data_IF_025704016345
#
_entry.id   IF_025704016345
#
_cell.length_a   1.000
_cell.length_b   1.000
_cell.length_c   1.000
_cell.angle_alpha   90.00
_cell.angle_beta   90.00
_cell.angle_gamma   90.00
#
_symmetry.space_group_name_H-M   'P 1'
#
loop_
_entity.id
_entity.type
_entity.pdbx_description
1 polymer ?
#
# COMPACT_ATOMS: atom_id res chain seq x y z
N UNK A 1 20.35 0.43 12.21
CA UNK A 1 19.16 0.78 12.99
C UNK A 1 19.11 1.11 14.22
N UNK A 2 18.95 1.50 14.99
CA UNK A 2 18.83 0.95 17.18
C UNK A 2 17.76 0.26 16.76
N UNK A 3 18.60 -1.05 18.00
CA UNK A 3 17.41 -1.88 18.97
C UNK A 3 16.44 -2.22 19.05
N UNK A 4 16.08 -1.18 19.47
CA UNK A 4 14.46 -0.90 19.94
C UNK A 4 13.53 -0.82 19.09
N UNK A 5 14.35 -0.20 17.63
CA UNK A 5 12.85 0.06 16.55
C UNK A 5 12.61 -1.24 16.51
N UNK A 6 11.00 -1.10 16.43
CA UNK A 6 10.01 -2.18 16.05
C UNK A 6 9.44 -2.00 14.38
N UNK A 7 9.14 -0.48 14.59
CA UNK A 7 8.51 -0.43 13.00
C UNK A 7 9.10 1.42 12.80
N UNK A 8 9.31 1.31 11.37
CA UNK A 8 9.71 2.32 10.50
C UNK A 8 9.37 2.42 9.18
N UNK A 9 8.20 3.56 9.09
CA UNK A 9 7.56 4.19 8.43
C UNK A 9 8.08 5.56 7.81
N UNK A 10 8.49 5.21 6.59
CA UNK A 10 9.17 6.40 5.58
C UNK A 10 7.43 7.07 4.66
N UNK A 11 7.06 6.66 4.85
CA UNK A 11 5.51 6.66 3.57
C UNK A 11 4.96 7.82 4.36
N UNK A 12 3.86 8.40 2.96
CA UNK A 12 2.99 9.63 3.53
C UNK A 12 1.42 9.21 3.37
N UNK A 13 1.55 7.90 2.36
CA UNK A 13 0.61 7.45 1.45
C UNK A 13 -0.59 7.20 2.86
N UNK A 14 -2.01 7.76 2.82
CA UNK A 14 -3.06 7.69 2.96
C UNK A 14 -2.95 6.34 4.16
N UNK A 15 -3.33 4.96 2.96
CA UNK A 15 -3.27 3.35 3.02
C UNK A 15 -2.32 2.92 4.54
N UNK A 16 -1.08 3.49 4.08
CA UNK A 16 0.10 3.37 4.95
C UNK A 16 -0.05 3.84 6.48
N UNK A 17 -1.01 5.06 6.92
CA UNK A 17 -1.65 5.33 7.89
C UNK A 17 -2.78 4.77 8.17
N UNK A 18 -3.26 4.26 7.77
CA UNK A 18 -4.45 3.35 8.14
C UNK A 18 -4.39 1.82 8.77
N UNK A 19 -3.75 1.77 8.07
CA UNK A 19 -2.92 0.40 8.41
C UNK A 19 -1.89 0.22 9.66
N UNK A 20 -0.93 1.59 9.57
CA UNK A 20 -0.25 1.90 11.17
C UNK A 20 -1.04 2.03 12.36
N UNK A 21 -2.10 2.83 11.99
CA UNK A 21 -3.40 2.63 13.54
C UNK A 21 -3.93 2.01 13.21
N UNK A 22 -4.23 0.69 12.73
CA UNK A 22 -5.27 -0.76 13.08
C UNK A 22 -4.27 -1.38 13.78
N UNK A 23 -3.00 -1.75 13.14
CA UNK A 23 -1.72 -2.47 13.96
C UNK A 23 -1.43 -1.84 15.21
N UNK A 24 -1.53 -0.47 15.97
CA UNK A 24 -1.50 0.12 17.37
C UNK A 24 -2.58 -0.41 18.24
N UNK A 25 -4.24 -0.65 17.38
CA UNK A 25 -5.50 -0.85 17.82
C UNK A 25 -5.39 -2.62 17.75
N UNK A 26 -4.21 -2.95 17.01
CA UNK A 26 -4.60 -4.27 17.30
C UNK A 26 -3.77 -4.87 18.58
N UNK A 27 -2.60 -4.18 18.72
CA UNK A 27 -1.94 -4.26 19.79
C UNK A 27 -2.43 -3.55 21.07
N UNK A 28 -2.97 -2.60 21.47
CA UNK A 28 -3.97 -2.55 22.40
C UNK A 28 -4.98 -3.39 22.93
N UNK A 29 -5.80 -3.68 21.75
CA UNK A 29 -6.82 -5.21 22.30
C UNK A 29 -5.83 -6.48 22.74
N UNK A 30 -4.63 -6.31 22.25
CA UNK A 30 -3.70 -7.92 22.86
C UNK A 30 -3.57 -7.66 24.31
N UNK A 31 -3.12 -6.07 24.56
CA UNK A 31 -2.90 -5.87 25.72
C UNK A 31 -3.88 -5.71 26.29
N UNK A 32 -5.20 -5.29 26.07
CA UNK A 32 -6.51 -5.35 27.41
C UNK A 32 -6.66 -6.80 27.78
N UNK A 33 -6.60 -7.49 26.70
CA UNK A 33 -6.89 -9.01 26.94
C UNK A 33 -6.24 -9.79 27.66
N UNK A 34 -4.92 -9.13 27.48
CA UNK A 34 -3.49 -9.62 28.78
C UNK A 34 -3.83 -9.36 30.12
N UNK A 35 -4.51 -8.22 30.30
CA UNK A 35 -4.23 -7.13 31.40
C UNK A 35 -5.21 -7.55 31.91
N UNK A 36 -6.65 -8.33 31.48
CA UNK A 36 -8.03 -8.39 31.69
C UNK A 36 -7.85 -9.98 32.28
N UNK A 37 -7.10 -10.86 31.48
CA UNK A 37 -6.79 -11.99 31.70
C UNK A 37 -5.50 -12.35 33.06
N UNK A 38 -5.20 -11.30 33.26
CA UNK A 38 -4.03 -11.14 34.73
C UNK A 38 -5.02 -10.39 35.76
N UNK A 39 -5.93 -10.34 35.63
CA UNK A 39 -6.17 -8.91 36.48
C UNK A 39 -5.34 -8.06 36.82
N UNK A 40 -5.15 -7.43 36.74
CA UNK A 40 -4.85 -5.74 36.08
C UNK A 40 -5.06 -4.89 35.35
N UNK A 41 -5.06 -3.65 35.88
CA UNK A 41 -5.69 -2.26 35.19
C UNK A 41 -4.57 -1.72 34.13
N UNK A 42 -3.32 -1.42 34.46
CA UNK A 42 -2.35 -1.14 33.83
C UNK A 42 -1.14 -1.49 33.65
N UNK A 43 -0.36 -0.70 32.07
CA UNK A 43 0.87 -1.63 32.48
C UNK A 43 1.93 -1.25 33.83
N UNK A 44 1.61 -0.49 34.66
CA UNK A 44 2.54 -0.60 35.62
C UNK A 44 2.28 -1.46 37.00
N UNK A 45 0.89 -1.57 37.02
CA UNK A 45 0.62 -2.95 37.87
C UNK A 45 1.24 -3.99 36.93
N UNK A 46 0.75 -4.61 35.85
CA UNK A 46 1.60 -5.55 35.76
C UNK A 46 3.44 -6.00 35.06
N UNK A 47 3.69 -4.51 35.41
CA UNK A 47 5.12 -4.81 35.46
C UNK A 47 5.63 -4.76 36.87
N UNK A 48 4.92 -4.46 37.98
CA UNK A 48 4.97 -5.01 39.26
C UNK A 48 4.90 -5.94 39.23
N UNK A 49 4.01 -6.88 38.89
CA UNK A 49 3.56 -8.24 38.91
C UNK A 49 4.58 -9.17 38.28
N UNK A 50 4.84 -8.69 37.28
CA UNK A 50 5.60 -9.95 36.49
C UNK A 50 7.27 -9.51 36.19
N UNK A 51 7.34 -8.06 36.48
CA UNK A 51 8.66 -7.58 36.54
C UNK A 51 8.59 -6.89 35.10
N UNK A 52 9.59 -5.80 35.72
CA UNK A 52 10.24 -4.46 34.30
C UNK A 52 10.10 -4.92 33.01
N UNK A 53 11.02 -6.42 32.92
CA UNK A 53 11.12 -6.31 31.44
C UNK A 53 10.11 -7.28 30.93
N UNK A 54 8.54 -7.98 31.77
CA UNK A 54 7.33 -8.57 31.41
C UNK A 54 7.00 -7.81 29.62
N UNK A 55 6.59 -6.36 29.53
CA UNK A 55 5.87 -6.18 28.49
C UNK A 55 6.43 -4.89 28.35
N UNK A 56 7.43 -4.73 27.41
CA UNK A 56 7.75 -2.83 26.55
C UNK A 56 6.49 -2.36 26.80
N UNK A 57 6.98 -0.86 26.98
CA UNK A 57 6.45 0.73 26.72
C UNK A 57 6.50 0.87 25.40
N UNK A 58 5.65 1.16 24.62
CA UNK A 58 5.56 1.27 22.62
C UNK A 58 5.78 3.15 23.30
N UNK A 59 6.38 3.22 22.41
CA UNK A 59 6.36 5.12 22.01
C UNK A 59 6.52 4.92 20.29
N UNK A 60 5.37 5.71 20.07
CA UNK A 60 4.75 6.14 18.68
C UNK A 60 5.58 7.71 18.60
N UNK A 61 6.25 7.43 17.04
CA UNK A 61 6.53 9.04 16.84
C UNK A 61 6.10 9.00 15.81
N UNK A 62 5.53 10.25 15.11
CA UNK A 62 5.51 10.85 13.64
C UNK A 62 6.09 12.11 13.31
N UNK A 63 6.71 12.46 12.87
CA UNK A 63 7.22 13.83 11.96
C UNK A 63 6.28 13.95 10.90
N UNK A 64 6.06 15.38 10.92
CA UNK A 64 4.92 16.19 9.92
C UNK A 64 3.59 15.34 10.54
N UNK A 65 3.38 15.02 11.58
CA UNK A 65 2.14 14.83 12.11
C UNK A 65 0.71 15.25 11.02
N UNK A 66 0.34 16.90 11.12
CA UNK A 66 0.01 16.99 9.74
C UNK A 66 -0.36 16.48 8.86
N UNK A 67 0.11 15.58 8.09
CA UNK A 67 0.46 14.41 7.13
C UNK A 67 -0.95 13.24 7.72
N UNK A 68 -0.51 12.99 8.77
CA UNK A 68 -1.10 11.59 9.72
C UNK A 68 -2.81 11.99 9.15
N UNK A 69 -3.25 13.45 10.24
CA UNK A 69 -4.45 14.27 10.17
C UNK A 69 -5.11 14.14 9.28
N UNK A 70 -4.49 15.00 8.37
CA UNK A 70 -4.97 14.74 6.90
C UNK A 70 -5.50 13.54 6.41
N UNK A 71 -4.82 12.33 6.09
CA UNK A 71 -4.84 11.89 5.86
C UNK A 71 -6.18 10.79 6.51
N UNK A 72 -6.39 10.49 7.48
CA UNK A 72 -7.64 10.36 8.08
C UNK A 72 -8.88 11.37 8.28
N UNK A 73 -8.69 12.50 7.73
CA UNK A 73 -9.78 13.65 8.19
C UNK A 73 -11.30 13.03 8.05
N UNK A 74 -11.21 12.33 6.80
CA UNK A 74 -12.53 11.94 5.89
C UNK A 74 -12.99 10.74 6.49
N UNK A 75 -12.39 9.88 7.05
CA UNK A 75 -12.69 8.36 8.04
C UNK A 75 -12.75 8.24 9.00
N UNK A 76 -13.88 8.59 9.68
CA UNK A 76 -14.43 8.65 10.80
C UNK A 76 -13.81 7.81 11.69
N UNK A 77 -13.74 6.49 11.62
CA UNK A 77 -12.94 5.31 12.17
C UNK A 77 -11.79 5.51 12.67
N UNK A 78 -10.57 5.97 11.74
CA UNK A 78 -9.42 6.63 11.87
C UNK A 78 -9.45 8.20 12.88
N UNK A 79 -10.44 8.71 12.64
CA UNK A 79 -9.85 9.56 13.63
C UNK A 79 -10.35 8.99 14.98
N UNK A 80 -11.65 8.46 14.86
CA UNK A 80 -11.82 7.65 16.66
C UNK A 80 -10.68 6.82 17.26
N UNK A 81 -10.11 6.19 16.07
CA UNK A 81 -8.74 5.44 16.41
C UNK A 81 -7.63 6.11 17.29
N UNK A 82 -7.48 7.26 16.57
CA UNK A 82 -6.47 8.78 16.47
C UNK A 82 -6.52 8.82 18.15
N UNK A 83 -7.59 9.37 18.22
CA UNK A 83 -8.28 10.00 19.53
C UNK A 83 -8.10 9.31 20.68
N UNK A 84 -8.37 7.96 20.38
CA UNK A 84 -8.03 6.65 21.56
C UNK A 84 -6.55 6.18 21.93
N UNK A 85 -6.22 6.35 20.68
CA UNK A 85 -4.11 6.58 21.09
C UNK A 85 -3.89 7.56 21.76
N UNK A 86 -4.30 8.93 21.79
CA UNK A 86 -4.30 9.99 22.63
C UNK A 86 -4.74 10.05 23.65
N UNK A 87 -6.02 9.50 24.32
CA UNK A 87 -6.32 9.46 25.79
C UNK A 87 -6.43 8.32 26.19
N UNK A 88 -6.60 7.07 25.66
CA UNK A 88 -6.71 5.63 26.67
C UNK A 88 -5.62 4.97 26.53
N UNK A 89 -4.48 5.05 25.47
CA UNK A 89 -3.86 3.72 25.20
C UNK A 89 -2.19 4.15 26.17
N UNK A 90 -2.46 5.36 26.76
CA UNK A 90 -1.25 5.49 28.05
C UNK A 90 -1.14 4.78 28.74
N UNK A 91 -2.37 4.09 29.60
CA UNK A 91 -3.11 3.14 30.57
C UNK A 91 -2.10 1.83 30.23
N UNK A 92 -2.03 1.75 29.01
CA UNK A 92 -1.59 -0.11 28.23
C UNK A 92 0.17 0.54 27.92
N UNK A 93 0.25 1.69 28.21
CA UNK A 93 1.56 1.48 27.73
C UNK A 93 2.38 2.23 26.75
N UNK A 94 1.43 2.34 26.23
CA UNK A 94 1.84 3.69 24.61
C UNK A 94 2.39 5.11 25.29
N UNK A 95 2.80 5.75 24.40
CA UNK A 95 3.11 7.32 24.67
C UNK A 95 3.54 7.40 23.20
N UNK A 96 3.09 8.82 22.86
CA UNK A 96 3.44 9.41 21.43
C UNK A 96 3.66 10.60 21.40
N UNK A 97 4.76 11.41 20.30
CA UNK A 97 5.58 12.04 20.32
C UNK A 97 4.94 12.45 18.57
N UNK A 98 5.01 13.94 18.95
CA UNK A 98 4.64 14.41 17.46
C UNK A 98 5.74 15.50 17.13
N UNK A 99 5.73 15.70 15.72
CA UNK A 99 6.26 16.95 15.12
C UNK A 99 5.54 17.62 14.25
N UNK A 100 5.61 18.44 14.55
CA UNK A 100 4.97 19.82 13.11
C UNK A 100 5.94 20.82 13.05
N UNK A 101 6.13 20.93 11.72
CA UNK A 101 6.99 22.62 11.61
C UNK A 101 5.51 23.65 11.53
N UNK A 102 5.07 23.22 11.60
CA UNK A 102 3.04 24.54 11.62
C UNK A 102 1.90 23.76 12.23
N UNK A 103 2.18 23.45 13.88
CA UNK A 103 0.83 23.13 14.48
C UNK A 103 -0.41 23.31 14.01
N UNK A 104 -0.63 24.89 13.87
CA UNK A 104 -1.48 25.40 13.66
C UNK A 104 -2.54 24.48 12.37
N UNK A 105 -1.47 24.01 11.23
CA UNK A 105 -2.11 22.97 10.24
C UNK A 105 -2.18 21.58 11.12
N UNK A 106 -0.85 21.05 11.64
CA UNK A 106 -1.05 19.59 11.90
C UNK A 106 -2.48 18.91 13.14
N UNK A 107 -2.99 20.12 13.51
CA UNK A 107 -3.85 19.84 14.50
C UNK A 107 -5.41 19.94 14.11
N UNK A 108 -5.36 20.00 12.66
CA UNK A 108 -6.61 20.98 12.49
C UNK A 108 -7.66 19.57 11.76
N UNK A 109 -7.08 18.53 11.40
CA UNK A 109 -7.96 16.74 11.53
C UNK A 109 -7.93 16.37 13.03
N UNK A 110 -7.77 17.19 14.18
CA UNK A 110 -7.99 16.51 15.37
C UNK A 110 -9.31 17.54 15.63
N UNK A 111 -10.30 16.68 16.80
CA UNK A 111 -11.24 16.98 17.27
C UNK A 111 -10.53 18.59 18.72
N UNK A 112 -11.18 19.09 19.18
CA UNK A 112 -10.97 19.85 20.31
C UNK A 112 -10.43 18.96 21.60
N UNK A 113 -11.31 17.72 21.69
CA UNK A 113 -10.85 16.55 22.76
C UNK A 113 -9.38 15.98 22.47
N UNK A 114 -9.43 15.49 21.42
CA UNK A 114 -7.69 14.97 21.25
C UNK A 114 -7.29 16.14 21.24
N UNK A 115 -7.19 17.57 20.95
CA UNK A 115 -6.05 18.51 20.88
C UNK A 115 -5.71 18.73 22.60
N UNK A 116 -6.93 17.91 23.57
CA UNK A 116 -6.40 18.40 25.31
C UNK A 116 -6.05 17.26 25.97
N UNK A 117 -5.60 16.10 25.19
CA UNK A 117 -5.16 15.08 25.65
C UNK A 117 -3.50 15.37 25.25
N UNK A 118 -3.63 16.04 24.84
CA UNK A 118 -1.47 16.88 24.10
C UNK A 118 -1.47 17.78 25.20
N UNK A 119 -1.56 16.97 26.33
CA UNK A 119 -0.82 17.96 27.54
C UNK A 119 0.46 18.78 27.67
N UNK A 120 1.37 17.62 27.29
CA UNK A 120 3.16 17.94 27.40
C UNK A 120 3.10 18.81 25.73
N UNK A 121 3.48 20.20 25.78
CA UNK A 121 3.93 20.74 24.86
C UNK A 121 4.96 21.18 24.79
N UNK A 122 6.35 21.38 23.15
CA UNK A 122 7.38 21.22 23.27
C UNK A 122 7.40 22.49 22.11
N UNK A 123 8.11 23.70 22.39
CA UNK A 123 8.07 25.20 21.35
C UNK A 123 9.62 24.92 20.89
N UNK A 124 9.98 24.89 19.87
CA UNK A 124 11.36 25.48 19.43
C UNK A 124 11.26 26.94 18.56
N UNK A 125 12.62 27.34 18.13
CA UNK A 125 12.73 28.34 17.41
C UNK A 125 11.36 27.87 16.04
N UNK A 126 10.53 29.14 16.07
CA UNK A 126 9.81 29.37 15.20
C UNK A 126 9.40 30.60 14.89
N UNK A 127 8.15 31.02 14.35
CA UNK A 127 7.28 32.37 14.35
C UNK A 127 6.68 32.41 15.30
N UNK A 128 6.59 33.56 16.03
CA UNK A 128 5.98 33.79 17.46
C UNK A 128 4.82 33.43 17.04
N UNK A 129 3.16 33.40 16.32
CA UNK A 129 2.16 32.86 16.38
C UNK A 129 2.19 31.61 16.39
N UNK A 130 3.58 31.05 15.56
CA UNK A 130 2.75 29.01 15.99
C UNK A 130 3.50 28.66 17.20
N UNK A 131 5.11 29.26 18.11
CA UNK A 131 5.19 29.24 18.87
C UNK A 131 3.87 29.40 20.07
N UNK A 132 3.00 30.28 19.39
CA UNK A 132 1.62 30.55 20.73
C UNK A 132 0.67 28.98 20.79
N UNK A 133 0.66 29.03 18.84
CA UNK A 133 -0.11 28.01 18.87
C UNK A 133 0.19 26.62 19.19
N UNK A 134 1.44 26.77 19.55
CA UNK A 134 2.14 25.29 20.30
C UNK A 134 1.91 24.94 21.15
N UNK A 135 1.70 26.33 21.95
CA UNK A 135 2.07 26.16 23.91
C UNK A 135 0.82 26.65 23.92
N UNK A 136 -0.29 26.84 23.68
CA UNK A 136 -1.72 26.89 23.45
C UNK A 136 -2.20 27.56 25.24
N UNK A 137 -1.21 28.64 25.10
CA UNK A 137 -1.38 29.65 26.71
C UNK A 137 -2.34 30.71 26.67
N UNK A 138 -2.98 30.70 27.84
CA UNK A 138 -3.95 32.19 27.95
C UNK A 138 -3.17 33.47 27.46
N UNK A 139 -3.88 34.43 26.40
CA UNK A 139 -3.17 35.59 26.30
C UNK A 139 -2.61 36.17 27.32
N UNK A 140 -2.71 36.23 28.61
CA UNK A 140 -2.57 36.97 29.66
C UNK A 140 -1.37 36.25 30.42
N UNK A 141 -0.95 34.70 29.74
CA UNK A 141 0.29 34.62 30.05
C UNK A 141 1.78 35.19 29.41
N UNK A 142 1.16 36.12 28.82
CA UNK A 142 2.26 36.38 27.42
C UNK A 142 2.77 37.79 28.50
N UNK A 143 3.71 38.11 29.27
CA UNK A 143 4.00 38.99 29.50
C UNK A 143 5.47 39.86 28.63
N UNK A 144 5.58 40.71 29.17
CA UNK A 144 6.76 41.39 28.36
C UNK A 144 8.14 40.74 28.34
N UNK A 145 8.45 39.86 29.72
CA UNK A 145 9.23 39.23 29.77
C UNK A 145 9.58 37.69 28.16
N UNK A 146 8.47 36.94 28.64
CA UNK A 146 8.15 36.25 27.33
C UNK A 146 8.01 36.82 26.23
N UNK A 147 7.41 37.63 25.91
CA UNK A 147 7.65 37.82 24.73
C UNK A 147 9.23 38.43 24.03
N UNK A 148 9.26 38.90 24.66
CA UNK A 148 11.05 39.68 25.00
C UNK A 148 11.74 38.06 24.48
N UNK A 149 11.79 37.22 25.13
CA UNK A 149 12.24 36.07 25.37
C UNK A 149 12.13 34.81 24.07
N UNK A 150 10.63 35.27 23.19
CA UNK A 150 10.44 34.34 22.13
C UNK A 150 10.93 35.20 20.81
N UNK A 151 10.99 36.29 21.03
CA UNK A 151 11.79 37.10 20.16
C UNK A 151 13.38 36.52 20.02
N UNK A 152 13.88 36.08 20.72
CA UNK A 152 15.19 35.80 21.09
C UNK A 152 15.71 34.63 20.88
N UNK A 153 14.45 33.41 20.64
CA UNK A 153 15.01 32.64 20.76
C UNK A 153 16.02 32.02 19.10
N UNK A 154 16.90 31.29 19.61
CA UNK A 154 17.79 30.69 18.77
C UNK A 154 17.77 29.38 18.57
N UNK A 155 18.66 28.96 17.41
CA UNK A 155 18.65 27.31 17.40
C UNK A 155 19.19 26.48 18.76
N UNK A 156 17.70 25.37 18.68
CA UNK A 156 17.93 24.81 19.99
C UNK A 156 17.63 25.02 20.99
N UNK A 157 16.91 26.45 20.86
CA UNK A 157 16.45 27.07 22.44
C UNK A 157 14.61 26.24 21.96
N UNK A 158 14.34 25.83 23.65
CA UNK A 158 13.08 24.96 24.08
C UNK A 158 12.26 25.88 25.02
N UNK A 159 11.04 26.02 24.33
CA UNK A 159 9.87 26.39 25.65
C UNK A 159 9.55 24.74 26.20
N UNK A 160 9.43 24.37 27.28
CA UNK A 160 8.68 23.33 27.40
C UNK A 160 7.54 23.44 28.55
N UNK A 161 6.77 23.12 28.03
CA UNK A 161 5.10 23.33 28.64
C UNK A 161 4.40 21.92 28.99
N UNK A 162 4.13 21.72 30.90
CA UNK A 162 4.25 20.55 31.34
C UNK A 162 3.11 20.84 32.68
N UNK A 163 2.67 20.08 33.06
CA UNK A 163 1.37 20.30 34.22
C UNK A 163 2.57 19.59 35.61
N UNK A 164 2.55 20.38 36.80
CA UNK A 164 3.18 19.21 37.96
C UNK A 164 2.14 18.03 37.98
N UNK A 165 2.75 17.25 38.32
CA UNK A 165 2.41 15.89 38.72
C UNK A 165 1.23 15.80 40.22
N UNK A 166 1.72 17.15 41.24
CA UNK A 166 1.09 17.08 42.41
C UNK A 166 -0.08 18.06 42.46
N UNK A 167 -0.25 18.88 41.56
CA UNK A 167 -1.25 20.47 41.62
C UNK A 167 -1.74 20.45 40.86
N UNK A 168 -1.44 20.22 39.40
CA UNK A 168 -1.85 20.03 38.10
C UNK A 168 -1.44 21.70 37.69
N UNK A 169 -0.75 22.34 38.52
CA UNK A 169 -0.24 23.90 37.73
C UNK A 169 0.49 23.78 36.83
N UNK A 170 0.48 24.33 35.76
CA UNK A 170 0.89 24.52 34.46
C UNK A 170 2.51 25.29 34.75
N UNK A 171 3.72 24.59 34.64
CA UNK A 171 5.06 24.88 34.48
C UNK A 171 5.34 25.54 33.18
N UNK A 172 6.27 26.26 32.92
CA UNK A 172 6.89 26.53 31.57
C UNK A 172 8.58 26.49 31.63
N UNK A 173 9.34 25.34 31.37
CA UNK A 173 10.67 25.47 31.32
C UNK A 173 11.61 25.81 30.42
N UNK A 174 12.71 26.39 30.34
CA UNK A 174 13.23 26.87 29.12
C UNK A 174 14.64 25.65 29.40
N UNK A 175 14.63 24.88 28.14
CA UNK A 175 15.96 24.36 27.92
C UNK A 175 16.73 24.50 26.70
N UNK A 176 17.99 24.01 26.86
CA UNK A 176 18.74 23.87 25.36
C UNK A 176 18.93 22.40 24.79
N UNK A 177 18.45 21.89 23.22
CA UNK A 177 18.71 21.18 23.56
C UNK A 177 20.32 20.63 23.01
N UNK A 178 20.33 19.49 23.06
CA UNK A 178 22.41 18.76 22.67
C UNK A 178 21.98 18.24 20.93
N UNK A 179 22.95 19.17 20.87
CA UNK A 179 23.18 18.71 18.91
C UNK A 179 24.13 17.73 18.83
N UNK A 180 23.38 16.54 18.08
CA UNK A 180 23.88 15.72 18.23
C UNK A 180 24.37 15.58 16.33
N UNK A 181 25.83 15.10 15.97
CA UNK A 181 26.13 14.67 14.49
C UNK A 181 25.74 13.20 13.86
N UNK A 182 26.01 13.05 12.72
CA UNK A 182 25.39 12.05 11.91
C UNK A 182 26.22 11.00 12.70
N UNK A 183 27.72 11.05 12.53
CA UNK A 183 28.61 10.07 13.15
C UNK A 183 28.21 9.69 14.19
N UNK A 184 28.04 10.64 15.18
CA UNK A 184 28.28 9.86 17.41
C UNK A 184 26.63 9.66 16.98
N UNK A 185 25.59 10.03 16.31
CA UNK A 185 24.49 9.47 15.88
C UNK A 185 24.72 7.48 15.78
N UNK A 186 25.70 7.37 14.96
CA UNK A 186 25.93 6.26 14.34
C UNK A 186 26.43 4.95 15.65
N UNK A 187 27.81 5.78 15.91
CA UNK A 187 28.43 5.69 17.15
C UNK A 187 27.47 4.91 18.24
N UNK A 188 26.36 6.10 19.01
CA UNK A 188 25.54 5.70 19.80
C UNK A 188 24.92 4.43 19.62
N UNK A 189 24.38 4.42 18.47
CA UNK A 189 23.54 3.20 17.78
C UNK A 189 24.19 1.78 17.71
N UNK A 190 25.68 2.12 17.17
CA UNK A 190 26.11 1.10 17.68
C UNK A 190 26.57 0.04 18.80
N UNK A 191 27.43 1.58 19.75
CA UNK A 191 27.30 0.84 21.14
C UNK A 191 26.01 0.63 21.38
N UNK A 192 24.78 0.91 21.49
CA UNK A 192 23.56 0.19 21.84
C UNK A 192 23.15 -1.42 21.55
N UNK A 193 23.82 -1.19 19.81
CA UNK A 193 23.69 -3.06 19.86
C UNK A 193 24.72 -3.80 20.14
N UNK A 194 26.01 -3.07 20.44
CA UNK A 194 26.88 -4.07 21.14
C UNK A 194 26.45 -4.38 22.71
N UNK A 195 25.40 -3.58 23.17
CA UNK A 195 25.05 -3.54 24.49
C UNK A 195 23.71 -4.69 24.58
N UNK A 196 23.23 -4.68 23.67
CA UNK A 196 22.39 -5.61 23.45
C UNK A 196 22.19 -7.07 23.60
N UNK A 197 23.38 -7.50 22.52
CA UNK A 197 23.61 -8.91 21.93
C UNK A 197 23.52 -9.88 23.08
N UNK A 198 23.46 -9.42 24.67
CA UNK A 198 23.44 -10.67 25.59
C UNK A 198 21.77 -11.01 25.72
N UNK A 199 20.75 -10.33 25.92
CA UNK A 199 19.16 -10.36 26.37
C UNK A 199 18.62 -9.70 25.50
N UNK A 200 18.92 -9.71 24.10
CA UNK A 200 17.96 -8.93 22.70
C UNK A 200 17.46 -9.92 22.39
N UNK A 201 16.03 -10.00 22.04
CA UNK A 201 15.15 -10.41 21.63
C UNK A 201 15.01 -10.18 20.21
N UNK A 202 15.23 -10.77 18.78
CA UNK A 202 15.52 -10.19 17.81
C UNK A 202 14.03 -10.04 17.35
N UNK A 203 13.52 -8.37 16.40
CA UNK A 203 12.31 -7.95 16.99
C UNK A 203 11.88 -8.19 15.69
N UNK A 204 11.01 -8.51 15.09
CA UNK A 204 10.21 -8.49 13.49
C UNK A 204 10.44 -7.52 12.99
N UNK A 205 11.07 -6.57 12.64
CA UNK A 205 11.22 -5.17 12.48
C UNK A 205 10.58 -4.99 11.27
N UNK A 206 8.98 -4.15 10.95
CA UNK A 206 9.10 -3.51 9.61
C UNK A 206 9.34 -2.27 9.65
N UNK A 207 9.96 -2.47 8.14
CA UNK A 207 10.37 -1.52 7.67
C UNK A 207 9.68 -0.41 6.72
N UNK A 208 8.83 0.23 6.57
CA UNK A 208 7.84 0.61 4.89
C UNK A 208 8.33 1.90 4.27
N UNK A 209 8.94 1.61 2.95
CA UNK A 209 9.50 2.44 2.57
C UNK A 209 8.70 2.63 1.20
N UNK A 210 8.11 3.02 0.77
CA UNK A 210 6.92 3.22 -0.79
C UNK A 210 7.80 4.26 -1.50
N UNK A 211 8.86 4.96 -1.52
CA UNK A 211 9.73 5.37 -2.25
C UNK A 211 10.41 4.62 -3.41
N UNK A 212 10.84 3.64 -2.85
CA UNK A 212 11.48 2.65 -3.58
C UNK A 212 10.57 1.33 -3.91
N UNK A 213 10.93 1.09 -5.17
CA UNK A 213 10.41 -0.74 -5.24
C UNK A 213 10.81 -1.86 -4.45
N UNK A 214 9.62 -2.51 -4.34
CA UNK A 214 10.15 -3.66 -3.36
C UNK A 214 10.37 -4.82 -4.02
N UNK A 215 10.68 -5.75 -4.47
CA UNK A 215 10.83 -6.69 -5.12
C UNK A 215 9.86 -7.65 -4.17
N UNK A 216 9.27 -8.30 -5.00
CA UNK A 216 8.07 -9.17 -5.05
C UNK A 216 8.45 -10.68 -4.20
N UNK A 217 8.98 -11.11 -2.84
CA UNK A 217 9.41 -12.07 -2.46
C UNK A 217 8.34 -13.44 -2.32
N UNK A 218 8.42 -14.26 -2.98
CA UNK A 218 7.62 -15.79 -3.44
C UNK A 218 7.52 -16.40 -2.09
N UNK A 219 8.58 -16.43 -0.65
CA UNK A 219 8.55 -16.96 0.39
C UNK A 219 7.33 -16.23 0.97
N UNK A 220 6.88 -14.81 1.49
CA UNK A 220 6.16 -14.27 1.99
C UNK A 220 5.02 -14.62 1.63
N UNK A 221 4.66 -14.84 0.22
CA UNK A 221 3.37 -15.31 -0.52
C UNK A 221 2.98 -16.56 0.00
N UNK A 222 4.32 -17.82 -0.28
CA UNK A 222 3.91 -19.29 0.66
C UNK A 222 3.73 -19.16 2.08
N UNK A 223 4.54 -18.28 2.82
CA UNK A 223 3.59 -18.37 4.31
C UNK A 223 2.24 -17.71 4.24
N UNK A 224 2.01 -16.80 3.79
CA UNK A 224 0.59 -15.95 3.50
C UNK A 224 -0.59 -17.16 3.20
N UNK A 225 0.00 -17.95 2.16
CA UNK A 225 -0.90 -18.80 1.66
C UNK A 225 -1.42 -20.09 2.71
N UNK A 226 -0.29 -20.78 3.28
CA UNK A 226 -0.07 -21.73 4.40
C UNK A 226 -0.83 -21.42 5.40
N UNK A 227 -0.63 -19.66 5.48
CA UNK A 227 -1.30 -19.40 6.64
C UNK A 227 -3.13 -19.15 7.01
N UNK A 228 -3.59 -19.20 5.70
CA UNK A 228 -4.60 -18.29 5.37
C UNK A 228 -5.74 -19.40 5.07
N UNK A 229 -5.28 -20.70 4.54
CA UNK A 229 -5.77 -21.86 3.88
C UNK A 229 -6.40 -21.09 2.67
N UNK A 230 -6.08 -20.63 1.77
CA UNK A 230 -6.38 -20.03 0.49
C UNK A 230 -6.96 -20.78 -0.16
N UNK A 231 -8.73 -21.41 -0.55
CA UNK A 231 -8.40 -21.91 -1.73
C UNK A 231 -8.49 -22.38 -2.69
N UNK A 232 -7.07 -22.35 -3.53
CA UNK A 232 -6.74 -21.93 -4.83
C UNK A 232 -7.39 -23.21 -5.78
N UNK A 233 -8.54 -23.67 -5.58
CA UNK A 233 -8.91 -25.07 -6.36
C UNK A 233 -10.14 -23.86 -7.49
N UNK A 234 -10.66 -23.42 -7.07
CA UNK A 234 -11.98 -22.50 -7.20
C UNK A 234 -11.87 -20.98 -7.65
N UNK A 235 -10.89 -20.25 -6.67
CA UNK A 235 -9.91 -19.26 -7.41
C UNK A 235 -8.91 -19.34 -7.29
N UNK A 236 -8.37 -18.47 -7.96
CA UNK A 236 -7.07 -18.54 -8.36
C UNK A 236 -6.29 -17.06 -7.87
N UNK A 237 -5.69 -16.78 -6.47
CA UNK A 237 -5.20 -15.85 -6.48
C UNK A 237 -3.79 -15.40 -6.79
N UNK A 238 -3.94 -13.98 -8.10
CA UNK A 238 -2.98 -13.36 -8.39
C UNK A 238 -1.96 -12.53 -7.68
N UNK A 239 -1.12 -12.50 -7.20
CA UNK A 239 -0.20 -11.34 -6.46
C UNK A 239 0.76 -11.02 -7.31
N UNK A 240 0.57 -9.60 -7.34
CA UNK A 240 0.68 -8.62 -8.75
C UNK A 240 1.95 -7.73 -7.53
N UNK A 241 2.24 -7.73 -6.88
CA UNK A 241 3.31 -7.00 -5.94
C UNK A 241 3.07 -6.94 -4.22
N UNK A 242 4.51 -6.09 -3.95
CA UNK A 242 4.16 -5.86 -2.45
C UNK A 242 3.00 -4.67 -2.07
N UNK A 243 2.29 -5.18 -1.37
CA UNK A 243 1.65 -3.26 -0.80
C UNK A 243 2.52 -2.51 -0.04
N UNK A 244 1.91 -1.60 -0.34
CA UNK A 244 2.38 -0.32 0.61
C UNK A 244 2.04 -0.41 2.53
N UNK A 245 0.72 -1.31 2.50
CA UNK A 245 0.09 -1.52 3.96
C UNK A 245 0.94 -2.46 4.62
N UNK A 246 0.68 -3.04 5.70
CA UNK A 246 1.16 -3.69 6.39
C UNK A 246 0.27 -5.28 6.48
N UNK A 247 0.46 -5.10 5.38
CA UNK A 247 -0.19 -6.54 4.79
C UNK A 247 0.52 -7.48 4.18
N UNK A 248 1.22 -8.71 4.06
CA UNK A 248 2.22 -9.36 3.34
C UNK A 248 2.26 -9.49 1.71
N UNK A 249 0.93 -9.61 1.32
CA UNK A 249 0.67 -9.13 0.32
C UNK A 249 -0.28 -8.51 -0.60
N UNK A 250 -0.52 -8.52 -1.70
CA UNK A 250 -1.41 -7.30 -2.41
C UNK A 250 -1.80 -8.63 -3.62
N UNK A 251 -3.62 -8.79 -3.70
CA UNK A 251 -3.84 -10.11 -4.97
C UNK A 251 -5.03 -10.16 -5.06
N UNK A 252 -5.35 -10.22 -5.94
CA UNK A 252 -6.77 -10.62 -6.74
C UNK A 252 -7.60 -11.94 -6.97
N UNK A 253 -8.59 -12.48 -6.93
CA UNK A 253 -8.74 -13.45 -7.39
C UNK A 253 -9.70 -13.46 -8.68
N UNK A 254 -8.92 -14.47 -10.07
CA UNK A 254 -9.54 -15.12 -10.46
C UNK A 254 -10.12 -15.96 -10.68
N UNK A 255 -11.43 -15.81 -11.23
CA UNK A 255 -12.54 -17.45 -11.72
C UNK A 255 -12.38 -17.75 -13.17
N UNK A 256 -12.53 -18.99 -13.29
CA UNK A 256 -12.66 -19.96 -14.64
C UNK A 256 -14.22 -19.31 -15.09
N UNK A 257 -14.79 -17.85 -15.34
CA UNK A 257 -15.80 -16.98 -15.77
C UNK A 257 -15.65 -16.51 -16.75
N UNK A 258 -16.15 -15.58 -17.23
CA UNK A 258 -16.73 -14.71 -18.38
C UNK A 258 -15.82 -12.97 -18.16
N UNK A 259 -16.38 -13.24 -16.61
CA UNK A 259 -16.21 -11.42 -16.11
C UNK A 259 -15.36 -11.83 -15.03
N UNK A 260 -14.32 -12.64 -15.27
CA UNK A 260 -13.24 -12.40 -13.94
C UNK A 260 -11.32 -12.00 -15.02
N UNK A 261 -11.64 -10.99 -15.51
CA UNK A 261 -10.34 -10.52 -16.08
C UNK A 261 -9.89 -8.79 -15.87
N UNK A 262 -8.53 -8.93 -15.71
CA UNK A 262 -7.62 -8.08 -15.61
C UNK A 262 -7.27 -7.06 -16.24
N UNK A 263 -7.51 -5.91 -16.48
CA UNK A 263 -6.84 -5.02 -17.06
C UNK A 263 -6.34 -3.72 -16.77
N UNK A 264 -4.83 -3.61 -17.06
CA UNK A 264 -3.74 -2.55 -16.24
C UNK A 264 -3.93 -1.82 -17.38
N UNK A 265 -4.12 -0.50 -16.78
CA UNK A 265 -3.93 0.89 -17.13
C UNK A 265 -3.02 1.34 -16.72
N UNK A 266 -2.66 2.57 -17.08
CA UNK A 266 -1.42 3.74 -16.69
C UNK A 266 -0.55 4.28 -17.57
N UNK A 267 0.42 5.57 -17.52
CA UNK A 267 1.03 6.17 -17.97
C UNK A 267 2.32 5.23 -18.28
N UNK A 268 2.43 4.87 -17.01
CA UNK A 268 3.84 4.15 -17.01
C UNK A 268 4.02 2.53 -18.03
N UNK A 269 5.03 2.39 -18.66
CA UNK A 269 5.07 1.09 -19.16
C UNK A 269 5.67 0.30 -18.36
N UNK A 270 6.94 0.65 -17.31
CA UNK A 270 7.77 -0.39 -16.92
C UNK A 270 6.80 -0.94 -15.31
N UNK A 271 6.08 0.22 -14.73
CA UNK A 271 5.13 -0.24 -13.96
C UNK A 271 3.94 -1.51 -14.81
N UNK A 272 3.46 -1.05 -15.81
CA UNK A 272 2.24 -1.88 -16.17
C UNK A 272 3.07 -3.38 -16.75
N UNK A 273 4.82 -3.44 -17.15
CA UNK A 273 4.86 -4.50 -17.48
C UNK A 273 5.41 -5.51 -16.24
N UNK A 274 5.91 -4.52 -15.27
CA UNK A 274 5.97 -5.26 -13.63
C UNK A 274 4.65 -5.82 -13.40
N UNK A 275 3.64 -5.46 -13.21
CA UNK A 275 2.51 -5.86 -13.33
C UNK A 275 1.82 -7.10 -14.40
N UNK A 276 2.23 -7.27 -15.47
CA UNK A 276 1.66 -8.22 -16.23
C UNK A 276 2.51 -9.44 -15.78
N UNK A 277 4.37 -8.91 -15.58
CA UNK A 277 5.52 -10.39 -15.38
C UNK A 277 5.02 -11.04 -13.84
N UNK A 278 4.25 -10.23 -12.69
CA UNK A 278 4.34 -10.39 -11.66
C UNK A 278 2.94 -11.67 -11.57
N UNK A 279 1.91 -11.06 -12.32
CA UNK A 279 1.09 -11.59 -12.55
C UNK A 279 0.97 -12.90 -13.38
N UNK A 280 1.70 -13.31 -14.60
CA UNK A 280 2.19 -14.27 -14.90
C UNK A 280 3.27 -15.12 -13.99
N UNK A 281 3.82 -14.77 -13.69
CA UNK A 281 4.51 -15.54 -12.49
C UNK A 281 3.71 -16.06 -11.26
N UNK A 282 3.09 -15.33 -10.93
CA UNK A 282 1.75 -15.89 -9.82
C UNK A 282 1.09 -16.89 -10.69
N UNK A 283 0.82 -16.47 -11.46
CA UNK A 283 -0.54 -17.41 -11.86
C UNK A 283 0.71 -18.91 -12.12
N UNK A 284 1.63 -19.06 -12.73
CA UNK A 284 2.61 -20.15 -13.29
C UNK A 284 3.06 -21.02 -11.57
N UNK A 285 2.70 -20.53 -10.38
CA UNK A 285 3.13 -21.17 -8.71
C UNK A 285 1.65 -22.28 -8.80
N UNK A 286 0.81 -22.21 -10.02
CA UNK A 286 -0.70 -23.16 -9.59
C UNK A 286 0.03 -24.06 -10.39
N UNK A 287 -0.54 -25.33 -9.83
CA UNK A 287 -0.36 -26.55 -10.97
C UNK A 287 -1.20 -26.92 -12.22
N UNK A 288 -0.79 -27.36 -12.93
CA UNK A 288 -1.63 -27.54 -14.11
C UNK A 288 -1.64 -26.46 -15.03
N UNK A 289 -1.04 -25.56 -15.28
CA UNK A 289 -0.96 -23.58 -15.69
C UNK A 289 -0.60 -23.75 -17.23
N UNK A 290 -1.01 -22.98 -17.84
CA UNK A 290 -0.54 -22.56 -19.00
C UNK A 290 -0.69 -21.28 -19.15
N UNK A 291 0.04 -20.54 -19.97
CA UNK A 291 0.35 -18.88 -20.52
C UNK A 291 0.13 -18.81 -21.91
N UNK A 292 -0.28 -17.92 -22.20
CA UNK A 292 -0.67 -17.81 -23.88
C UNK A 292 -0.90 -16.10 -23.86
N UNK A 293 0.34 -15.49 -24.52
CA UNK A 293 0.59 -14.10 -25.09
C UNK A 293 0.37 -14.19 -25.96
N UNK A 294 -0.58 -12.84 -26.76
CA UNK A 294 -0.55 -12.13 -27.89
C UNK A 294 0.03 -10.85 -27.69
N UNK A 295 1.13 -10.62 -28.26
CA UNK A 295 1.51 -9.36 -28.40
C UNK A 295 1.68 -8.80 -29.83
N UNK A 296 1.34 -7.57 -30.09
CA UNK A 296 0.82 -6.64 -31.23
C UNK A 296 2.74 -6.59 -31.80
N UNK A 297 3.74 -6.11 -32.70
CA UNK A 297 4.82 -6.22 -32.67
C UNK A 297 5.05 -4.72 -32.08
N UNK A 298 4.05 -4.08 -32.36
CA UNK A 298 4.64 -2.22 -32.06
C UNK A 298 4.06 -2.04 -30.32
N UNK A 299 3.45 -3.19 -29.83
CA UNK A 299 3.88 -2.51 -28.10
C UNK A 299 4.32 -1.99 -28.21
N UNK A 300 4.85 -1.28 -26.97
CA UNK A 300 6.26 -0.85 -26.17
C UNK A 300 6.01 -1.88 -24.91
N UNK A 301 5.68 -2.51 -24.36
CA UNK A 301 5.78 -3.53 -23.28
C UNK A 301 6.39 -4.01 -23.96
N UNK A 302 5.88 -5.00 -25.34
CA UNK A 302 6.50 -6.00 -25.53
C UNK A 302 7.69 -5.88 -26.61
N UNK A 303 7.98 -4.81 -26.89
CA UNK A 303 9.11 -4.71 -27.40
C UNK A 303 10.18 -4.32 -26.26
N UNK A 304 10.01 -3.85 -25.20
CA UNK A 304 11.47 -3.50 -24.27
C UNK A 304 11.37 -4.77 -23.18
N UNK A 305 9.77 -5.53 -23.18
CA UNK A 305 10.16 -6.09 -22.00
C UNK A 305 10.15 -8.28 -22.86
N UNK A 306 10.36 -8.24 -24.27
CA UNK A 306 10.01 -9.19 -24.94
C UNK A 306 11.76 -10.49 -24.16
N UNK A 307 12.40 -10.06 -23.66
CA UNK A 307 13.45 -10.64 -23.48
C UNK A 307 12.81 -11.56 -21.85
N UNK A 308 12.66 -10.65 -21.23
CA UNK A 308 12.01 -11.50 -19.61
C UNK A 308 10.56 -12.11 -20.20
N UNK A 309 9.99 -12.10 -21.12
CA UNK A 309 8.52 -12.60 -21.43
C UNK A 309 9.15 -13.97 -22.06
N UNK A 310 10.27 -14.21 -22.61
CA UNK A 310 10.62 -15.13 -23.18
C UNK A 310 11.71 -16.04 -22.04
N UNK A 311 12.02 -15.41 -21.42
CA UNK A 311 12.44 -16.19 -19.98
C UNK A 311 11.94 -17.06 -18.64
N UNK A 312 10.79 -16.14 -18.72
CA UNK A 312 9.86 -16.25 -18.05
C UNK A 312 8.61 -17.76 -18.93
N UNK A 313 8.51 -17.97 -19.86
CA UNK A 313 7.73 -18.97 -20.39
C UNK A 313 8.40 -20.16 -20.61
N UNK A 314 7.83 -21.06 -20.41
CA UNK A 314 8.10 -22.69 -20.78
C UNK A 314 7.30 -22.76 -22.21
N UNK A 315 8.26 -24.28 -22.05
CA UNK A 315 8.17 -24.88 -23.53
C UNK A 315 6.26 -25.38 -23.44
N UNK A 316 5.59 -25.15 -22.62
CA UNK A 316 4.33 -25.43 -22.22
C UNK A 316 2.99 -24.24 -22.50
N UNK A 317 3.85 -23.17 -22.84
CA UNK A 317 3.53 -21.96 -22.96
C UNK A 317 3.53 -20.71 -24.34
N UNK A 318 2.65 -20.13 -24.80
CA UNK A 318 2.65 -19.60 -25.83
C UNK A 318 3.10 -18.06 -26.19
N UNK A 319 3.85 -17.32 -26.99
CA UNK A 319 4.34 -15.97 -27.29
C UNK A 319 4.05 -15.71 -28.85
N UNK A 320 3.04 -15.30 -29.00
CA UNK A 320 2.25 -15.23 -30.35
C UNK A 320 2.24 -13.84 -30.95
N UNK A 321 2.57 -13.32 -31.73
CA UNK A 321 2.88 -11.83 -32.47
C UNK A 321 2.27 -11.85 -34.22
N UNK A 322 2.10 -13.28 -34.65
CA UNK A 322 1.86 -13.16 -35.83
C UNK A 322 0.14 -12.70 -35.65
N UNK A 323 -0.61 -12.41 -36.51
CA UNK A 323 -2.02 -12.28 -36.00
C UNK A 323 -2.76 -13.45 -36.61
N UNK A 324 -1.83 -14.30 -38.10
CA UNK A 324 -2.71 -15.33 -38.27
C UNK A 324 -2.51 -16.13 -37.43
N UNK A 325 -1.83 -16.61 -36.68
CA UNK A 325 -1.71 -17.61 -35.73
C UNK A 325 -2.06 -16.96 -34.24
N UNK A 326 -2.53 -15.71 -34.41
CA UNK A 326 -3.61 -15.35 -32.94
C UNK A 326 -5.03 -16.32 -33.23
N UNK A 327 -5.31 -15.67 -34.78
CA UNK A 327 -6.77 -16.04 -35.31
C UNK A 327 -6.96 -17.70 -35.19
N UNK A 328 -5.82 -18.45 -35.31
CA UNK A 328 -5.96 -19.91 -35.29
C UNK A 328 -5.91 -20.34 -33.70
N UNK A 329 -5.27 -19.86 -32.82
CA UNK A 329 -4.49 -20.13 -31.65
C UNK A 329 -6.16 -20.01 -30.85
N UNK A 330 -6.96 -19.00 -30.88
CA UNK A 330 -7.80 -18.21 -30.36
C UNK A 330 -9.59 -18.89 -31.35
N UNK A 331 -9.39 -19.30 -32.64
CA UNK A 331 -10.40 -20.49 -32.38
C UNK A 331 -10.24 -22.08 -31.74
N UNK A 332 -9.14 -21.97 -31.59
CA UNK A 332 -8.31 -23.76 -31.49
C UNK A 332 -8.95 -23.69 -29.64
N UNK A 333 -8.66 -22.32 -28.83
CA UNK A 333 -9.04 -22.24 -27.46
C UNK A 333 -10.26 -21.92 -27.59
N UNK A 334 -11.47 -21.75 -27.96
CA UNK A 334 -12.86 -21.30 -28.19
C UNK A 334 -13.31 -22.90 -27.85
N UNK A 335 -12.88 -23.66 -28.59
CA UNK A 335 -13.34 -25.37 -29.10
C UNK A 335 -12.40 -26.13 -28.02
N UNK A 336 -11.69 -25.94 -26.90
CA UNK A 336 -10.91 -26.41 -26.02
C UNK A 336 -11.44 -25.90 -24.61
N UNK A 337 -12.49 -24.97 -24.60
CA UNK A 337 -12.85 -24.20 -23.01
C UNK A 337 -14.17 -25.71 -22.58
N UNK A 338 -13.86 -26.70 -23.02
CA UNK A 338 -14.59 -27.51 -22.30
C UNK A 338 -15.03 -27.65 -20.62
N UNK A 339 -15.87 -27.42 -19.94
CA UNK A 339 -15.68 -27.48 -18.46
C UNK A 339 -14.44 -28.45 -17.79
N UNK A 340 -14.74 -29.55 -18.14
CA UNK A 340 -13.97 -31.03 -17.61
C UNK A 340 -12.64 -30.85 -17.66
N UNK A 341 -11.95 -29.78 -18.45
CA UNK A 341 -10.80 -29.84 -18.49
C UNK A 341 -9.78 -29.23 -17.13
N UNK A 342 -9.20 -29.65 -16.54
CA UNK A 342 -8.19 -29.22 -15.22
C UNK A 342 -7.25 -28.60 -15.56
N UNK A 343 -6.60 -27.77 -16.61
CA UNK A 343 -5.92 -27.35 -17.30
C UNK A 343 -6.49 -25.93 -17.45
N UNK A 344 -5.69 -25.14 -16.68
CA UNK A 344 -5.90 -23.12 -16.04
C UNK A 344 -4.71 -22.73 -17.51
N UNK A 345 -5.58 -21.78 -17.99
CA UNK A 345 -5.23 -21.10 -19.26
C UNK A 345 -5.08 -19.35 -18.88
N UNK A 346 -4.12 -18.82 -18.59
CA UNK A 346 -4.01 -17.20 -18.67
C UNK A 346 -3.69 -16.85 -20.21
N UNK A 347 -4.72 -16.08 -20.26
CA UNK A 347 -4.28 -15.34 -21.77
C UNK A 347 -4.07 -13.69 -21.15
N UNK A 348 -2.72 -13.13 -21.79
CA UNK A 348 -2.31 -12.17 -21.70
C UNK A 348 -2.25 -11.75 -23.13
N UNK A 349 -3.02 -10.20 -23.30
CA UNK A 349 -2.88 -9.55 -24.18
C UNK A 349 -2.87 -8.19 -24.30
N UNK A 350 -1.17 -8.42 -25.13
CA UNK A 350 -0.75 -6.60 -25.39
C UNK A 350 -0.77 -6.01 -26.37
N UNK A 351 -0.74 -4.63 -26.38
CA UNK A 351 -1.32 -3.96 -27.68
C UNK A 351 -2.69 -4.51 -28.15
N UNK A 352 -4.39 -4.49 -27.13
CA UNK A 352 -5.11 -5.00 -27.08
C UNK A 352 -5.84 -4.30 -28.65
N UNK A 353 -5.49 -3.03 -28.25
CA UNK A 353 -6.40 -2.02 -29.58
C UNK A 353 -6.28 -2.27 -30.49
N UNK A 354 -5.18 -2.44 -30.70
CA UNK A 354 -4.33 -3.10 -32.46
C UNK A 354 -4.81 -4.06 -32.87
N UNK A 355 -4.99 -4.97 -31.88
CA UNK A 355 -5.11 -6.90 -32.09
C UNK A 355 -6.88 -6.47 -32.36
N UNK A 356 -7.30 -5.60 -31.47
CA UNK A 356 -8.85 -5.56 -31.80
C UNK A 356 -9.76 -5.39 -32.89
N UNK A 357 -8.85 -3.64 -33.16
CA UNK A 357 -8.89 -3.06 -34.95
C UNK A 357 -8.15 -4.40 -35.86
N UNK A 358 -7.51 -5.01 -35.85
CA UNK A 358 -7.26 -5.91 -36.66
C UNK A 358 -8.18 -6.95 -37.09
N UNK A 359 -8.60 -7.52 -35.41
CA UNK A 359 -9.51 -8.47 -35.86
C UNK A 359 -11.20 -8.27 -35.97
N UNK A 360 -11.45 -6.96 -36.03
CA UNK A 360 -12.47 -6.64 -36.24
C UNK A 360 -12.68 -6.78 -37.57
N UNK A 361 -11.93 -6.02 -38.38
CA UNK A 361 -11.23 -6.18 -40.21
C UNK A 361 -11.38 -7.35 -41.02
N UNK A 362 -11.06 -8.40 -40.28
CA UNK A 362 -10.94 -9.57 -40.18
C UNK A 362 -12.01 -10.56 -40.64
N UNK A 363 -12.83 -9.89 -39.42
CA UNK A 363 -13.92 -10.74 -39.09
C UNK A 363 -15.34 -10.38 -40.16
N UNK A 364 -14.98 -8.88 -40.52
CA UNK A 364 -15.76 -8.46 -41.67
C UNK A 364 -15.66 -8.44 -43.23
N UNK A 365 -14.09 -8.96 -43.33
CA UNK A 365 -13.39 -9.41 -44.68
C UNK A 365 -13.97 -10.80 -44.76
N UNK A 366 -14.21 -11.80 -43.67
CA UNK A 366 -14.71 -13.13 -43.51
C UNK A 366 -16.21 -13.49 -43.53
N UNK A 367 -16.69 -12.36 -42.96
CA UNK A 367 -18.30 -12.05 -43.34
C UNK A 367 -18.97 -11.94 -45.03
N UNK A 368 -18.26 -10.84 -45.43
CA UNK A 368 -18.73 -10.41 -46.96
C UNK A 368 -17.99 -11.86 -47.76
N UNK A 369 -17.03 -12.85 -47.12
CA UNK A 369 -16.70 -13.51 -48.24
C UNK A 369 -17.58 -14.93 -48.01
N UNK A 370 -18.16 -15.38 -46.96
CA UNK A 370 -19.37 -16.00 -46.87
C UNK A 370 -20.60 -15.88 -46.93
N UNK A 371 -20.94 -14.12 -47.04
CA UNK A 371 -22.41 -13.80 -48.20
C UNK A 371 -22.24 -13.88 -49.46
N UNK A 372 -20.62 -13.65 -49.68
CA UNK A 372 -20.25 -14.46 -51.42
C UNK A 372 -20.25 -15.50 -51.84
N UNK A 373 -20.18 -16.23 -50.79
CA UNK A 373 -20.23 -17.78 -51.05
C UNK A 373 -21.33 -18.39 -50.72
N UNK A 374 -22.38 -17.75 -49.85
CA UNK A 374 -23.60 -18.47 -49.68
C UNK A 374 -24.99 -17.46 -50.33
N UNK A 375 -24.53 -16.78 -51.75
CA UNK A 375 -24.86 -16.06 -52.72
C UNK A 375 -24.77 -17.14 -54.20
N UNK A 376 -24.45 -18.60 -54.32
CA UNK A 376 -23.91 -19.04 -55.16
C UNK A 376 -25.32 -20.54 -55.54
N UNK A 377 -26.36 -19.79 -55.57
CA UNK A 377 -27.56 -20.57 -55.90
C UNK A 377 -28.57 -19.51 -56.27
N UNK A 378 -28.82 -19.12 -57.62
CA UNK A 378 -29.94 -18.35 -58.26
C UNK A 378 -29.91 -19.14 -59.72
N UNK A 379 -30.57 -20.05 -59.82
CA UNK A 379 -31.13 -20.09 -61.32
C UNK A 379 -30.56 -19.38 -62.34
N UNK A 380 -30.48 -19.73 -63.65
CA UNK A 380 -30.41 -18.96 -64.62
C UNK A 380 -31.90 -19.17 -65.72
N UNK A 381 -32.73 -18.03 -65.24
CA UNK A 381 -33.71 -17.93 -65.92
C UNK A 381 -34.13 -16.47 -65.61
N UNK A 382 -33.59 -15.73 -64.92
CA UNK A 382 -33.67 -14.19 -64.60
C UNK A 382 -32.75 -13.22 -65.33
N UNK A 383 -32.03 -13.46 -65.95
CA UNK A 383 -30.82 -12.67 -66.86
C UNK A 383 -31.61 -11.77 -68.13
N UNK A 384 -32.48 -12.52 -68.78
CA UNK A 384 -33.07 -12.12 -69.96
C UNK A 384 -33.92 -11.52 -69.80
N UNK A 385 -34.56 -10.71 -68.89
CA UNK A 385 -35.47 -9.80 -68.57
C UNK A 385 -35.11 -8.23 -67.97
N UNK A 386 -34.03 -8.32 -67.94
CA UNK A 386 -33.55 -6.74 -67.53
C UNK A 386 -32.55 -6.15 -68.66
N UNK A 387 -32.28 -6.95 -69.95
CA UNK A 387 -31.92 -6.20 -71.16
C UNK A 387 -32.72 -5.07 -72.13
N UNK A 388 -33.86 -4.93 -71.53
CA UNK A 388 -34.76 -4.74 -72.54
C UNK A 388 -35.06 -3.07 -71.95
N UNK A 389 -34.72 -2.69 -70.96
CA UNK A 389 -35.46 -0.93 -70.34
C UNK A 389 -34.00 -0.23 -70.13
N UNK A 390 -33.03 -0.29 -70.59
CA UNK A 390 -31.48 0.63 -71.31
C UNK A 390 -31.91 1.58 -72.32
N UNK A 391 -32.80 1.28 -73.90
CA UNK A 391 -32.46 1.43 -74.94
C UNK A 391 -33.31 2.96 -75.06
N UNK A 392 -34.31 3.31 -73.96
CA UNK A 392 -35.44 4.40 -73.94
C UNK A 392 -35.12 5.38 -72.95
N UNK A 393 -33.99 6.45 -72.74
CA UNK A 393 -33.96 7.51 -72.59
C UNK A 393 -32.72 8.39 -72.29
#
# INVERSE_FOLDING_TARGET
LPPHLKLLGVERDPEFTFSLLDKIEEEFQRRMELFKSKGVNNITEYKQRYGVRSLPRIIFIVDEFHHMTQAIQNEPRYVVILENILSEYRVFGLSCVFSDQAISVGLRGLTEKGKNQISIRIAMENEIPEIRSTLALANNLYDDSMNHRLMNMTEGDVIFKRFSASNQEMILDLYKTIYITKDERSEVIRQANLRAQGNYVPKDLLIIDGQNRREYEESEVVDFENKQCVDTTRQIPIYMGTPINFAPCFFVFLRKKTDSNILVIGADDEIRASILLHTIYSFKRQPNTSVVVFADPDDEIYRQYKGQLKELLDSHDDLIFDMSFVCEKVDHLSKYMNPDNDRRILICWLGLEEIADYLSVQGERNRVSKDLAGSGSVSTSSLDSLIGDVDAL
#
